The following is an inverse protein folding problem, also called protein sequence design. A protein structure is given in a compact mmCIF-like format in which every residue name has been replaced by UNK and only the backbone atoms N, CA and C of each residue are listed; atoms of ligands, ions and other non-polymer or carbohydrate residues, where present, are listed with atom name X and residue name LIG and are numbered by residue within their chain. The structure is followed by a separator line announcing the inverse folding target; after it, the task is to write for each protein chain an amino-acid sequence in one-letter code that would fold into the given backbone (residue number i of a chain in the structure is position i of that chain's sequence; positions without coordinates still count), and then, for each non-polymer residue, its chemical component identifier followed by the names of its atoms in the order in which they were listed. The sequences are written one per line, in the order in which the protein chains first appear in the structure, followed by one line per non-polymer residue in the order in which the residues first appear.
data_IF_217510811835
#
_entry.id   IF_217510811835
#
_cell.length_a   1.000
_cell.length_b   1.000
_cell.length_c   1.000
_cell.angle_alpha   90.00
_cell.angle_beta   90.00
_cell.angle_gamma   90.00
#
_symmetry.space_group_name_H-M   'P 1'
#
loop_
_entity.id
_entity.type
_entity.pdbx_description
1 polymer ?
#
# COMPACT_ATOMS: atom_id res chain seq x y z
N UNK A 1 -5.76 7.37 1.31
CA UNK A 1 -5.28 7.70 2.64
C UNK A 1 -6.87 6.99 3.98
N UNK A 2 -7.52 6.00 3.59
CA UNK A 2 -8.45 5.89 4.02
C UNK A 2 -8.29 4.70 5.36
N UNK A 3 -7.53 3.84 5.31
CA UNK A 3 -7.14 3.26 6.47
C UNK A 3 -6.64 2.99 7.79
N UNK A 4 -5.83 4.41 7.65
CA UNK A 4 -5.41 5.05 9.07
C UNK A 4 -6.25 5.77 9.92
N UNK A 5 -7.57 6.39 8.83
CA UNK A 5 -8.51 7.02 9.75
C UNK A 5 -9.58 6.15 10.52
N UNK A 6 -10.14 4.77 9.60
CA UNK A 6 -10.63 3.72 10.61
C UNK A 6 -10.09 3.51 11.67
N UNK A 7 -8.70 3.23 11.59
CA UNK A 7 -7.78 2.82 12.84
C UNK A 7 -7.42 3.55 13.69
N UNK A 8 -7.19 5.08 13.53
CA UNK A 8 -7.02 5.78 14.57
C UNK A 8 -7.77 7.31 14.62
N UNK A 9 -8.65 7.14 14.44
CA UNK A 9 -9.66 8.29 14.55
C UNK A 9 -11.29 8.10 14.74
N UNK A 10 -11.54 6.67 15.52
CA UNK A 10 -12.83 6.79 16.06
C UNK A 10 -13.15 7.50 17.42
N UNK A 11 -14.10 7.49 17.24
CA UNK A 11 -15.25 8.45 18.30
C UNK A 11 -14.95 7.79 20.06
N UNK A 12 -14.54 8.33 21.06
CA UNK A 12 -14.59 7.67 22.02
C UNK A 12 -13.40 6.76 22.56
N UNK A 13 -12.51 6.55 21.87
CA UNK A 13 -11.13 5.85 22.03
C UNK A 13 -9.85 6.69 22.61
N UNK A 14 -10.40 7.92 23.40
CA UNK A 14 -9.50 8.28 24.62
C UNK A 14 -8.90 9.47 23.98
N UNK A 15 -8.69 9.81 22.72
CA UNK A 15 -8.16 11.08 22.09
C UNK A 15 -8.62 12.34 21.88
N UNK A 16 -7.78 13.31 23.03
CA UNK A 16 -8.06 14.63 23.48
C UNK A 16 -7.35 16.03 22.60
N UNK A 17 -8.46 16.64 22.55
CA UNK A 17 -8.52 17.79 21.48
C UNK A 17 -7.31 18.71 22.12
N UNK A 18 -6.55 18.98 21.05
CA UNK A 18 -5.27 20.22 21.07
C UNK A 18 -4.04 19.06 22.03
N UNK A 19 -3.72 17.41 22.14
CA UNK A 19 -3.11 16.88 22.41
C UNK A 19 -2.79 16.02 21.53
N UNK A 20 -3.68 15.05 20.98
CA UNK A 20 -3.76 14.12 19.59
C UNK A 20 -4.31 14.47 18.53
N UNK A 21 -5.01 15.67 18.68
CA UNK A 21 -5.42 16.23 17.26
C UNK A 21 -5.69 17.95 17.49
N UNK A 22 -5.62 18.67 16.29
CA UNK A 22 -5.61 19.75 16.36
C UNK A 22 -7.42 20.23 17.06
N UNK A 23 -7.67 21.35 18.17
CA UNK A 23 -8.35 21.74 18.58
C UNK A 23 -8.85 22.91 17.72
N UNK A 24 -8.93 23.24 16.89
CA UNK A 24 -9.41 24.64 15.62
C UNK A 24 -10.19 24.60 14.79
N UNK A 25 -11.14 25.20 14.63
CA UNK A 25 -12.51 25.43 14.06
C UNK A 25 -12.04 24.88 12.52
N UNK A 26 -13.13 23.63 11.97
CA UNK A 26 -12.73 23.24 10.88
C UNK A 26 -11.41 22.07 10.89
N UNK A 27 -11.28 21.87 11.57
CA UNK A 27 -10.74 20.43 12.02
C UNK A 27 -11.69 19.10 12.50
N UNK A 28 -11.51 18.36 11.81
CA UNK A 28 -13.02 17.22 12.38
C UNK A 28 -12.47 16.40 13.60
N UNK A 29 -13.43 16.63 14.42
CA UNK A 29 -13.34 16.00 15.63
C UNK A 29 -12.86 14.42 15.82
N UNK A 30 -12.03 14.12 16.32
CA UNK A 30 -11.60 12.67 16.60
C UNK A 30 -10.64 12.28 15.30
N UNK A 31 -10.57 13.48 14.63
CA UNK A 31 -9.60 13.21 13.21
C UNK A 31 -8.13 12.78 13.94
N UNK A 32 -7.26 12.17 14.11
CA UNK A 32 -5.87 12.31 14.39
C UNK A 32 -4.86 12.16 13.11
N UNK A 33 -4.38 12.99 12.98
CA UNK A 33 -2.99 13.49 12.45
C UNK A 33 -2.14 11.81 12.11
N UNK A 34 -2.06 11.21 11.39
CA UNK A 34 -0.93 10.51 11.30
C UNK A 34 0.33 10.95 10.21
N UNK A 35 1.65 10.79 10.35
CA UNK A 35 2.44 11.24 8.97
C UNK A 35 2.41 9.83 8.02
N UNK A 36 2.29 10.30 7.07
CA UNK A 36 2.78 9.29 6.07
C UNK A 36 4.06 9.61 4.91
N UNK A 37 4.62 8.91 5.37
CA UNK A 37 6.28 9.19 4.42
C UNK A 37 6.11 8.81 3.37
N UNK A 38 6.70 9.45 2.06
CA UNK A 38 7.01 8.78 1.01
C UNK A 38 7.63 9.89 0.36
N UNK A 39 8.43 9.29 -0.55
CA UNK A 39 9.37 9.50 -1.49
C UNK A 39 9.06 9.44 -2.95
N UNK A 40 10.04 10.26 -3.60
CA UNK A 40 9.87 10.30 -5.22
C UNK A 40 10.01 8.95 -5.65
N UNK A 41 9.07 8.53 -6.36
CA UNK A 41 9.43 7.36 -6.85
C UNK A 41 10.43 6.55 -7.75
N UNK A 42 11.22 7.17 -8.45
CA UNK A 42 12.76 6.61 -8.71
C UNK A 42 13.79 6.58 -7.43
N UNK A 43 13.69 6.98 -6.46
CA UNK A 43 14.25 7.02 -4.69
C UNK A 43 13.30 6.03 -3.62
N UNK A 44 12.41 5.27 -4.44
CA UNK A 44 11.99 4.55 -3.26
C UNK A 44 12.18 2.87 -3.70
N UNK A 45 13.10 2.83 -2.81
CA UNK A 45 13.60 1.36 -2.28
C UNK A 45 12.88 0.46 -1.80
N UNK A 46 11.64 1.14 -1.44
CA UNK A 46 11.03 0.09 -0.33
C UNK A 46 9.71 -0.06 -1.19
N UNK A 47 9.00 0.47 -1.78
CA UNK A 47 7.62 0.13 -2.09
C UNK A 47 7.88 -0.16 -3.92
N UNK A 48 8.81 0.50 -4.72
CA UNK A 48 8.79 0.48 -6.04
C UNK A 48 9.33 -0.84 -6.75
N UNK A 49 8.48 -1.72 -6.81
CA UNK A 49 8.65 -3.18 -7.40
C UNK A 49 9.75 -3.09 -8.68
N UNK A 50 9.34 -2.25 -9.40
CA UNK A 50 10.19 -1.70 -10.83
C UNK A 50 11.27 -1.04 -11.11
N UNK A 51 11.99 -1.09 -9.75
CA UNK A 51 13.57 -0.51 -9.95
C UNK A 51 14.46 -1.48 -10.73
N UNK A 52 14.63 -0.44 -11.72
CA UNK A 52 16.16 -1.04 -12.50
C UNK A 52 16.53 -2.29 -11.34
N UNK A 53 16.69 -3.60 -11.90
CA UNK A 53 17.51 -4.64 -11.15
C UNK A 53 17.17 -6.21 -11.95
N UNK A 54 18.55 -6.37 -12.60
CA UNK A 54 18.56 -7.53 -13.09
C UNK A 54 18.57 -8.85 -12.63
N UNK A 55 18.96 -8.93 -11.32
CA UNK A 55 18.35 -10.23 -10.80
C UNK A 55 16.45 -10.29 -10.70
N UNK A 56 15.88 -8.96 -10.76
CA UNK A 56 14.31 -9.47 -11.06
C UNK A 56 14.12 -9.48 -12.04
N UNK A 57 14.88 -9.04 -13.62
CA UNK A 57 14.28 -9.68 -14.50
C UNK A 57 14.36 -11.14 -14.97
N UNK A 58 15.42 -11.23 -14.37
CA UNK A 58 15.45 -12.93 -14.36
C UNK A 58 14.40 -13.88 -13.26
N UNK A 59 14.33 -13.71 -12.49
CA UNK A 59 13.70 -13.84 -11.50
C UNK A 59 12.09 -14.03 -12.31
N UNK A 60 11.87 -13.04 -12.35
CA UNK A 60 10.03 -13.06 -13.74
C UNK A 60 10.39 -13.94 -14.55
N UNK A 61 11.70 -13.70 -15.67
CA UNK A 61 11.56 -15.07 -16.25
C UNK A 61 11.19 -16.65 -16.00
N UNK A 62 11.69 -16.56 -14.79
CA UNK A 62 11.83 -18.21 -14.08
C UNK A 62 10.80 -17.93 -13.85
N UNK A 63 10.00 -16.92 -12.94
CA UNK A 63 8.82 -17.67 -12.53
C UNK A 63 7.66 -17.51 -13.68
N UNK A 64 7.78 -17.22 -14.69
CA UNK A 64 7.02 -17.44 -15.63
C UNK A 64 6.82 -18.43 -16.71
N UNK A 65 7.75 -19.18 -16.72
CA UNK A 65 8.66 -20.50 -17.08
C UNK A 65 8.15 -21.26 -16.20
N UNK A 66 7.29 -21.28 -14.87
CA UNK A 66 7.27 -22.28 -13.76
C UNK A 66 6.04 -23.29 -14.19
N UNK A 67 5.58 -24.24 -13.71
CA UNK A 67 4.86 -25.04 -13.95
C UNK A 67 3.42 -24.34 -13.60
N UNK A 68 3.16 -24.33 -12.32
CA UNK A 68 2.34 -23.10 -11.84
C UNK A 68 1.86 -21.80 -12.68
N UNK A 69 2.91 -21.03 -13.18
CA UNK A 69 2.41 -19.72 -13.98
C UNK A 69 1.83 -20.42 -15.40
N UNK A 70 2.62 -21.60 -15.83
CA UNK A 70 2.26 -22.14 -17.23
C UNK A 70 1.01 -22.67 -17.24
N UNK A 71 0.65 -23.25 -16.06
CA UNK A 71 -0.51 -24.07 -16.15
C UNK A 71 -1.86 -23.17 -15.55
N UNK A 72 -1.49 -22.32 -14.97
CA UNK A 72 -2.55 -20.95 -14.66
C UNK A 72 -3.04 -20.32 -15.91
N UNK A 73 -2.29 -20.17 -16.84
CA UNK A 73 -2.37 -19.19 -18.07
C UNK A 73 -2.99 -20.45 -19.13
N UNK A 74 -2.58 -21.20 -19.44
CA UNK A 74 -3.24 -22.76 -20.02
C UNK A 74 -4.48 -22.91 -19.79
N UNK A 75 -4.89 -21.98 -18.40
CA UNK A 75 -6.35 -23.04 -17.89
C UNK A 75 -7.61 -22.02 -18.52
N UNK A 76 -8.56 -22.99 -18.16
CA UNK A 76 -10.19 -22.28 -19.18
C UNK A 76 -10.26 -20.80 -18.22
N UNK A 77 -9.45 -20.26 -17.22
CA UNK A 77 -10.43 -19.23 -16.21
C UNK A 77 -9.71 -18.30 -16.79
N UNK A 78 -8.41 -18.60 -17.60
CA UNK A 78 -7.34 -17.27 -18.36
C UNK A 78 -7.31 -17.16 -19.34
N UNK A 79 -7.98 -18.66 -20.26
CA UNK A 79 -7.25 -18.97 -21.51
C UNK A 79 -8.82 -18.62 -22.32
N UNK A 80 -9.58 -17.22 -23.26
CA UNK A 80 -10.53 -17.42 -23.69
C UNK A 80 -10.69 -18.46 -24.88
N UNK A 81 -10.54 -20.17 -24.71
CA UNK A 81 -10.68 -20.66 -25.80
C UNK A 81 -11.09 -21.63 -24.85
#
# INVERSE_FOLDING_TARGET
MSNIIGMYSQQNIGHKPGVDYPNVAGWPAGYVPIAVHTVALPLDYVGQPFFPCKRRDILWKMALNSTEMQEFINSKHVSLT
#
